data_IF_362749223697
#
_entry.id   IF_362749223697
#
_cell.length_a   1.000
_cell.length_b   1.000
_cell.length_c   1.000
_cell.angle_alpha   90.00
_cell.angle_beta   90.00
_cell.angle_gamma   90.00
#
_symmetry.space_group_name_H-M   'P 1'
#
loop_
_entity.id
_entity.type
_entity.pdbx_description
1 polymer ?
#
# COMPACT_ATOMS: atom_id res chain seq x y z
N UNK A 1 -4.53 16.92 -6.98
CA UNK A 1 -4.61 15.02 -7.06
C UNK A 1 -5.99 14.83 -8.08
N UNK A 2 -4.92 14.28 -8.66
CA UNK A 2 -6.00 13.69 -10.09
C UNK A 2 -6.79 12.32 -9.10
N UNK A 3 -8.60 12.09 -9.85
CA UNK A 3 -9.18 11.21 -9.28
C UNK A 3 -8.38 9.92 -8.89
N UNK A 4 -7.59 9.29 -9.81
CA UNK A 4 -7.25 7.85 -8.97
C UNK A 4 -6.07 7.93 -8.26
N UNK A 5 -5.13 9.03 -7.95
CA UNK A 5 -4.63 9.21 -6.94
C UNK A 5 -4.97 9.26 -5.46
N UNK A 6 -6.36 9.93 -5.80
CA UNK A 6 -7.29 10.33 -4.47
C UNK A 6 -7.88 8.74 -4.38
N UNK A 7 -8.18 7.74 -5.13
CA UNK A 7 -8.72 6.74 -5.34
C UNK A 7 -7.22 5.82 -4.48
N UNK A 8 -6.30 5.66 -4.83
CA UNK A 8 -5.11 5.57 -4.52
C UNK A 8 -5.20 5.15 -3.13
N UNK A 9 -5.38 6.90 -2.56
CA UNK A 9 -4.53 7.14 -1.38
C UNK A 9 -5.55 6.49 -0.27
N UNK A 10 -7.25 6.31 -1.03
CA UNK A 10 -8.51 6.43 0.22
C UNK A 10 -8.43 4.79 0.13
N UNK A 11 -7.79 4.17 -0.89
CA UNK A 11 -7.52 2.58 -0.35
C UNK A 11 -6.72 2.36 0.56
N UNK A 12 -5.70 2.80 0.39
CA UNK A 12 -4.60 2.77 1.35
C UNK A 12 -4.76 2.87 2.81
N UNK A 13 -5.67 3.71 2.87
CA UNK A 13 -6.22 4.13 4.26
C UNK A 13 -7.10 3.25 4.94
N UNK A 14 -8.36 3.14 4.08
CA UNK A 14 -9.37 2.59 4.58
C UNK A 14 -8.19 0.45 4.38
N UNK A 15 -8.00 -0.07 3.95
CA UNK A 15 -7.15 -0.90 3.81
C UNK A 15 -6.03 -0.97 4.90
N UNK A 16 -5.14 -0.18 5.46
CA UNK A 16 -4.17 -0.15 5.99
C UNK A 16 -4.69 0.07 7.53
N UNK A 17 -5.93 0.60 7.66
CA UNK A 17 -7.00 1.01 9.23
C UNK A 17 -7.44 -0.38 9.37
N UNK A 18 -7.74 -1.25 8.33
CA UNK A 18 -8.18 -2.76 9.04
C UNK A 18 -7.43 -3.60 9.82
N UNK A 19 -5.78 -2.98 9.66
CA UNK A 19 -4.73 -3.75 10.14
C UNK A 19 -4.13 -2.97 11.63
N UNK A 20 -4.77 -1.78 11.74
CA UNK A 20 -4.38 -0.62 12.74
C UNK A 20 -3.20 -0.24 12.62
N UNK A 21 -2.43 -0.26 11.15
CA UNK A 21 -1.82 0.12 10.14
C UNK A 21 -2.09 2.04 9.89
N UNK A 22 -0.34 2.57 9.82
CA UNK A 22 -0.17 3.90 9.02
C UNK A 22 0.42 4.02 7.90
N UNK A 23 0.24 4.71 6.90
CA UNK A 23 1.53 4.83 6.03
C UNK A 23 2.07 6.62 6.25
N UNK A 24 3.94 6.45 6.12
CA UNK A 24 4.11 7.72 6.93
C UNK A 24 4.11 8.81 5.75
N UNK A 25 3.82 8.35 4.61
CA UNK A 25 3.71 8.92 3.08
C UNK A 25 3.32 7.71 1.81
N UNK A 26 2.56 8.32 1.06
CA UNK A 26 2.03 7.91 0.05
C UNK A 26 2.62 8.26 -1.73
N UNK A 27 3.27 7.87 -2.41
CA UNK A 27 3.78 8.57 -3.36
C UNK A 27 3.34 7.92 -4.59
N UNK A 28 3.24 8.21 -5.99
CA UNK A 28 3.38 7.81 -7.07
C UNK A 28 4.30 7.75 -8.19
N UNK A 29 4.10 6.51 -8.77
CA UNK A 29 4.92 6.06 -10.20
C UNK A 29 4.68 6.15 -11.44
N UNK A 30 4.36 6.49 -12.32
CA UNK A 30 4.29 5.55 -13.78
C UNK A 30 5.30 4.88 -13.71
N UNK A 31 5.15 3.71 -13.15
CA UNK A 31 6.10 2.73 -13.32
C UNK A 31 6.19 1.52 -14.85
N UNK A 32 6.85 2.00 -15.99
CA UNK A 32 7.53 1.65 -17.05
C UNK A 32 5.74 1.75 -17.97
N UNK A 33 4.78 1.51 -17.26
CA UNK A 33 3.73 0.73 -18.42
C UNK A 33 2.34 0.82 -17.42
N UNK A 34 2.33 0.76 -15.91
CA UNK A 34 1.10 1.01 -15.16
C UNK A 34 1.63 1.84 -14.30
N UNK A 35 0.03 2.80 -13.87
CA UNK A 35 0.10 3.43 -12.73
C UNK A 35 0.43 2.97 -11.61
N UNK A 36 1.40 3.31 -10.28
CA UNK A 36 1.54 2.86 -9.27
C UNK A 36 1.16 3.88 -7.59
N UNK A 37 0.63 3.02 -7.17
CA UNK A 37 0.67 3.71 -5.44
C UNK A 37 1.75 3.08 -4.89
N UNK A 38 2.51 4.02 -4.05
CA UNK A 38 3.01 2.95 -3.02
C UNK A 38 3.07 3.42 -1.75
N UNK A 39 2.59 3.20 -0.78
CA UNK A 39 2.60 3.42 0.77
C UNK A 39 3.89 2.80 1.58
N UNK A 40 4.29 3.80 2.32
CA UNK A 40 5.51 3.65 2.62
C UNK A 40 5.58 3.63 4.71
N UNK A 41 4.99 2.47 5.15
CA UNK A 41 4.81 2.24 6.69
C UNK A 41 6.26 1.86 7.16
N UNK A 42 6.06 2.46 8.52
CA UNK A 42 7.23 2.08 9.41
C UNK A 42 6.60 0.98 10.54
N UNK A 43 7.71 -0.19 10.61
CA UNK A 43 6.94 -1.24 11.07
C UNK A 43 8.27 -1.76 11.87
N UNK A 44 7.65 -2.42 13.33
CA UNK A 44 8.59 -2.89 14.06
C UNK A 44 8.96 -4.48 13.87
N UNK A 45 10.20 -4.35 13.99
CA UNK A 45 10.81 -5.54 13.56
C UNK A 45 10.31 -7.15 13.76
N UNK A 46 9.09 -7.25 14.88
CA UNK A 46 9.11 -8.29 15.12
C UNK A 46 7.50 -8.49 14.76
N UNK A 47 6.76 -7.29 13.77
CA UNK A 47 5.77 -7.35 12.84
C UNK A 47 5.85 -8.60 11.61
N UNK A 48 4.98 -9.54 11.30
CA UNK A 48 4.80 -9.92 9.98
C UNK A 48 3.73 -9.07 9.62
N UNK A 49 4.04 -7.97 8.45
CA UNK A 49 2.72 -7.89 7.75
C UNK A 49 1.74 -8.94 7.08
N UNK A 50 0.56 -8.86 7.12
CA UNK A 50 -0.61 -10.24 6.57
C UNK A 50 -0.52 -9.64 4.62
N UNK A 51 0.30 -9.91 4.40
CA UNK A 51 0.26 -9.28 2.70
C UNK A 51 -0.88 -10.50 2.26
N UNK A 52 -1.19 -11.63 2.32
CA UNK A 52 -2.25 -12.53 1.73
C UNK A 52 -3.79 -11.65 2.15
N UNK A 53 -3.77 -11.49 3.02
CA UNK A 53 -5.17 -10.61 3.79
C UNK A 53 -5.47 -8.93 2.90
N UNK A 54 -4.16 -8.35 3.19
CA UNK A 54 -4.17 -7.29 2.37
C UNK A 54 -4.42 -7.36 1.09
N UNK A 55 -3.53 -8.46 0.48
CA UNK A 55 -4.40 -8.56 -0.79
C UNK A 55 -5.33 -8.55 -1.43
N UNK A 56 -5.85 -9.78 -0.44
CA UNK A 56 -7.41 -9.91 -0.69
C UNK A 56 -8.30 -8.84 -0.40
N UNK A 57 -8.40 -8.19 0.68
CA UNK A 57 -8.63 -6.58 1.05
C UNK A 57 -9.04 -5.79 0.05
N UNK A 58 -7.71 -5.38 -0.42
CA UNK A 58 -7.63 -4.29 -1.75
C UNK A 58 -8.30 -4.72 -2.42
N UNK A 59 -8.53 -6.17 -3.08
CA UNK A 59 -9.16 -7.25 -4.28
C UNK A 59 -10.94 -6.71 -3.96
N UNK A 60 -11.16 -7.10 -2.56
CA UNK A 60 -12.34 -6.75 -2.26
C UNK A 60 -12.91 -5.08 -2.11
N UNK A 61 -11.96 -4.29 -2.42
CA UNK A 61 -12.67 -3.11 -2.04
C UNK A 61 -12.48 -2.61 -3.80
N UNK A 62 -11.45 -2.73 -4.68
CA UNK A 62 -11.53 -2.17 -5.94
C UNK A 62 -12.65 -3.38 -6.81
N UNK A 63 -13.09 -4.29 -6.38
CA UNK A 63 -14.11 -4.91 -7.26
C UNK A 63 -15.46 -3.82 -7.25
N UNK A 64 -15.81 -3.26 -6.53
CA UNK A 64 -17.21 -2.42 -6.44
C UNK A 64 -16.54 -0.67 -7.15
N UNK A 65 -15.49 -0.58 -7.45
CA UNK A 65 -14.61 0.78 -7.72
C UNK A 65 -14.76 0.86 -9.16
N UNK A 66 -14.29 2.17 -9.66
CA UNK A 66 -13.99 2.62 -11.13
C UNK A 66 -12.57 2.48 -11.60
N UNK A 67 -11.52 2.50 -10.80
CA UNK A 67 -10.48 2.03 -10.44
C UNK A 67 -9.66 0.39 -9.70
N UNK A 68 -9.25 -0.35 -10.94
CA UNK A 68 -9.20 -1.12 -10.48
C UNK A 68 -7.78 -1.02 -10.07
N UNK A 69 -7.29 -1.58 -8.64
CA UNK A 69 -6.11 -1.42 -7.81
C UNK A 69 -6.03 -3.09 -7.67
N UNK A 70 -4.82 -3.29 -7.92
CA UNK A 70 -4.21 -4.94 -7.26
C UNK A 70 -3.28 -5.10 -6.28
N UNK A 71 -2.99 -5.34 -5.39
CA UNK A 71 -1.76 -5.66 -4.61
C UNK A 71 -0.93 -6.39 -5.40
N UNK A 72 0.56 -5.59 -5.84
CA UNK A 72 1.66 -6.23 -6.36
C UNK A 72 2.69 -6.72 -5.37
N UNK A 73 3.44 -6.23 -4.39
CA UNK A 73 4.78 -6.10 -3.94
C UNK A 73 4.69 -5.57 -2.48
N UNK A 74 5.88 -6.15 -1.62
CA UNK A 74 6.32 -5.04 -0.38
C UNK A 74 7.97 -5.36 -0.46
N UNK A 75 8.33 -3.99 -0.30
CA UNK A 75 9.75 -3.85 -0.54
C UNK A 75 10.31 -4.16 1.22
N UNK A 76 10.96 -4.63 1.82
CA UNK A 76 11.47 -4.01 3.21
C UNK A 76 12.82 -3.38 3.11
N UNK A 77 12.88 -2.24 3.34
CA UNK A 77 14.34 -1.70 4.15
C UNK A 77 14.72 -1.39 5.06
N UNK A 78 15.73 -1.34 5.94
CA UNK A 78 16.35 -1.20 7.56
C UNK A 78 15.86 0.75 7.49
N UNK A 79 15.44 0.60 8.94
CA UNK A 79 15.37 2.19 8.94
C UNK A 79 16.51 2.51 10.01
N UNK A 80 16.27 4.02 9.96
CA UNK A 80 17.58 4.36 10.70
C UNK A 80 17.03 4.25 12.89
N UNK A 81 16.20 3.94 12.98
CA UNK A 81 15.47 3.75 14.18
C UNK A 81 15.55 2.33 14.61
N UNK A 82 16.30 2.15 15.73
CA UNK A 82 16.24 0.25 16.14
C UNK A 82 15.02 0.15 16.66
N UNK A 83 15.22 -1.44 15.95
CA UNK A 83 13.99 -2.40 15.96
C UNK A 83 12.84 -2.15 15.24
N UNK A 84 13.07 -1.13 14.04
CA UNK A 84 11.80 -0.55 12.95
C UNK A 84 12.54 -1.02 11.52
N UNK A 85 12.00 -1.36 10.23
CA UNK A 85 12.36 -1.27 9.03
C UNK A 85 10.84 -0.50 8.37
N UNK A 86 11.42 0.13 7.37
CA UNK A 86 10.36 0.17 6.45
C UNK A 86 9.68 -0.62 5.72
N UNK A 87 8.40 -0.64 5.17
CA UNK A 87 7.49 -1.36 4.17
C UNK A 87 7.30 -0.71 3.37
N UNK A 88 7.50 -0.63 1.98
CA UNK A 88 6.86 -0.11 1.12
C UNK A 88 5.84 -1.05 0.24
N UNK A 89 4.69 -0.68 -0.01
CA UNK A 89 3.38 -1.34 0.07
C UNK A 89 3.07 -0.86 -1.79
N UNK A 90 2.99 -1.94 -2.89
CA UNK A 90 3.12 -1.46 -3.94
C UNK A 90 1.59 -1.74 -4.39
N UNK A 91 0.11 -1.09 -4.93
CA UNK A 91 -0.64 -0.88 -5.62
C UNK A 91 -0.40 -0.70 -7.12
N UNK A 92 -1.21 -1.50 -7.96
CA UNK A 92 -0.89 -0.84 -9.42
C UNK A 92 -2.57 -0.95 -9.70
N UNK A 93 -2.63 0.05 -10.38
CA UNK A 93 -3.78 0.44 -11.44
C UNK A 93 -3.29 -0.27 -12.81
N UNK A 94 -5.11 -1.52 -12.83
CA UNK A 94 -4.97 -2.44 -13.87
C UNK A 94 -5.98 -1.70 -14.85
#
# INVERSE_FOLDING_TARGET
MPAREAAAVGLFLLALANFGLFAQEITFSDAGHHYAAIATLLLRDDYVFPVRDFARLVGEYTRAGKFQYRFCDIKETPAAQPNFHYASVTLYLW
#
